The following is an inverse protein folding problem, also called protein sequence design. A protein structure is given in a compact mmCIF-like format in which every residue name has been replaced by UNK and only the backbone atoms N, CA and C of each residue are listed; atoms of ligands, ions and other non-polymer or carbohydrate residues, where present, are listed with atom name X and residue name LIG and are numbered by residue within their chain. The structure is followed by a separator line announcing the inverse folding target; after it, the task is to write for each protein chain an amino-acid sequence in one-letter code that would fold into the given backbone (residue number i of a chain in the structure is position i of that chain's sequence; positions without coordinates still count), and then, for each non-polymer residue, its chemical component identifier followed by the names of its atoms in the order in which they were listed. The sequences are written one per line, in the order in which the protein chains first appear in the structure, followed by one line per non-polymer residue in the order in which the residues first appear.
data_IF_687720139790
#
_entry.id   IF_687720139790
#
_cell.length_a   1.000
_cell.length_b   1.000
_cell.length_c   1.000
_cell.angle_alpha   90.00
_cell.angle_beta   90.00
_cell.angle_gamma   90.00
#
_symmetry.space_group_name_H-M   'P 1'
#
loop_
_entity.id
_entity.type
_entity.pdbx_description
1 polymer ?
#
# COMPACT_ATOMS: atom_id res chain seq x y z
N UNK A 1 -21.87 -41.88 -8.07
CA UNK A 1 -20.74 -42.04 -9.12
C UNK A 1 -19.88 -40.45 -8.49
N UNK A 2 -19.02 -40.29 -7.99
CA UNK A 2 -18.36 -39.13 -8.28
C UNK A 2 -17.46 -39.37 -9.08
N UNK A 3 -16.97 -38.34 -9.89
CA UNK A 3 -15.84 -38.28 -10.66
C UNK A 3 -15.00 -37.54 -9.63
N UNK A 4 -13.51 -38.22 -9.94
CA UNK A 4 -12.13 -37.87 -9.28
C UNK A 4 -11.72 -36.48 -9.38
N UNK A 5 -10.97 -35.82 -8.65
CA UNK A 5 -11.27 -34.08 -9.11
C UNK A 5 -9.58 -34.46 -9.28
N UNK A 6 -9.82 -33.88 -10.65
CA UNK A 6 -8.13 -33.71 -11.38
C UNK A 6 -7.01 -32.82 -10.42
N UNK A 7 -6.04 -33.38 -10.38
CA UNK A 7 -5.09 -32.27 -9.56
C UNK A 7 -4.80 -31.12 -10.42
N UNK A 8 -4.50 -30.22 -9.61
CA UNK A 8 -4.46 -28.56 -10.27
C UNK A 8 -2.98 -29.09 -10.81
N UNK A 9 -3.36 -28.59 -12.53
CA UNK A 9 -2.56 -28.09 -13.58
C UNK A 9 -1.08 -27.23 -13.10
N UNK A 10 -0.01 -27.74 -12.51
CA UNK A 10 0.90 -26.54 -12.03
C UNK A 10 1.60 -26.42 -13.59
N UNK A 11 1.42 -25.50 -13.76
CA UNK A 11 2.16 -24.66 -15.58
C UNK A 11 3.18 -24.78 -14.43
N UNK A 12 4.40 -25.41 -14.52
CA UNK A 12 5.85 -24.93 -14.32
C UNK A 12 6.62 -24.15 -15.28
N UNK A 13 5.97 -23.35 -16.04
CA UNK A 13 6.31 -22.19 -16.96
C UNK A 13 7.29 -21.13 -15.65
N UNK A 14 8.36 -21.18 -15.83
CA UNK A 14 9.43 -20.43 -15.14
C UNK A 14 9.24 -18.77 -16.47
N UNK A 15 8.47 -18.14 -14.84
CA UNK A 15 7.64 -16.86 -15.39
C UNK A 15 9.24 -16.34 -16.01
N UNK A 16 8.96 -15.31 -17.02
CA UNK A 16 10.36 -14.86 -17.62
C UNK A 16 11.19 -13.81 -16.32
N UNK A 17 12.07 -13.72 -16.34
CA UNK A 17 12.71 -12.58 -15.86
C UNK A 17 12.01 -11.42 -15.70
N UNK A 18 11.71 -10.88 -14.93
CA UNK A 18 10.83 -9.33 -14.90
C UNK A 18 11.93 -8.08 -15.66
N UNK A 19 11.83 -7.63 -16.52
CA UNK A 19 12.76 -6.47 -16.71
C UNK A 19 11.67 -5.16 -16.42
N UNK A 20 12.50 -4.23 -15.55
CA UNK A 20 12.09 -2.70 -14.93
C UNK A 20 11.32 -1.77 -16.39
N UNK A 21 11.16 -1.23 -16.30
CA UNK A 21 10.07 -0.29 -16.96
C UNK A 21 11.16 0.85 -17.50
N UNK A 22 11.81 1.28 -16.09
CA UNK A 22 12.38 2.57 -15.92
C UNK A 22 13.25 2.24 -15.15
N UNK A 23 14.58 2.95 -15.58
CA UNK A 23 15.88 2.59 -14.64
C UNK A 23 15.84 3.05 -13.05
N UNK A 24 14.83 4.08 -12.49
CA UNK A 24 14.32 4.20 -11.26
C UNK A 24 13.23 3.80 -10.55
N UNK A 25 12.79 2.49 -11.47
CA UNK A 25 11.34 1.60 -11.01
C UNK A 25 11.39 1.37 -10.04
N UNK A 26 10.62 1.30 -8.83
CA UNK A 26 10.47 1.04 -7.47
C UNK A 26 9.55 -0.31 -7.65
N UNK A 27 10.97 -1.12 -6.67
CA UNK A 27 10.94 -2.46 -6.52
C UNK A 27 9.89 -2.77 -5.57
N UNK A 28 9.35 -2.33 -4.31
CA UNK A 28 8.83 -2.55 -3.65
C UNK A 28 7.14 -0.85 -3.31
N UNK A 29 6.08 -1.81 -2.55
CA UNK A 29 4.93 -0.48 -2.40
C UNK A 29 5.40 0.78 -1.98
N UNK A 30 6.70 0.61 -0.92
CA UNK A 30 7.16 1.88 0.16
C UNK A 30 7.99 2.35 -1.05
N UNK A 31 9.19 1.61 -1.89
CA UNK A 31 9.58 2.80 -2.90
C UNK A 31 8.61 3.49 -4.34
N UNK A 32 7.19 2.31 -4.46
CA UNK A 32 6.30 3.06 -5.09
C UNK A 32 5.63 4.55 -4.32
N UNK A 33 5.57 4.46 -3.05
CA UNK A 33 4.78 5.37 -2.85
C UNK A 33 6.04 6.63 -2.68
N UNK A 34 7.13 6.56 -2.21
CA UNK A 34 8.06 7.27 -2.26
C UNK A 34 8.38 8.14 -3.52
N UNK A 35 8.67 7.10 -4.50
CA UNK A 35 8.42 7.47 -5.85
C UNK A 35 7.68 8.29 -6.06
N UNK A 36 6.56 8.29 -6.50
CA UNK A 36 5.29 9.25 -6.52
C UNK A 36 5.36 10.85 -5.75
N UNK A 37 5.83 10.16 -4.65
CA UNK A 37 5.61 11.92 -4.14
C UNK A 37 6.93 12.52 -4.74
N UNK A 38 7.72 12.04 -4.53
CA UNK A 38 9.47 12.83 -4.92
C UNK A 38 8.94 12.95 -6.57
N UNK A 39 8.64 12.51 -7.14
CA UNK A 39 8.10 12.67 -8.84
C UNK A 39 6.89 14.16 -9.10
N UNK A 40 6.08 13.58 -8.21
CA UNK A 40 4.96 13.94 -8.33
C UNK A 40 4.18 14.97 -6.95
N UNK A 41 4.79 16.24 -7.14
CA UNK A 41 4.20 17.04 -5.63
C UNK A 41 2.85 17.57 -5.62
N UNK A 42 1.85 16.27 -5.61
CA UNK A 42 0.42 16.81 -5.48
C UNK A 42 -0.35 17.30 -4.41
N UNK A 43 -0.74 18.97 -4.13
CA UNK A 43 -1.37 19.31 -3.55
C UNK A 43 -2.62 18.51 -2.75
N UNK A 44 -2.95 17.78 -3.58
CA UNK A 44 -4.56 16.58 -3.27
C UNK A 44 -4.59 15.46 -3.73
N UNK A 45 -3.08 14.96 -3.07
CA UNK A 45 -2.71 13.59 -3.06
C UNK A 45 -3.98 12.65 -2.88
N UNK A 46 -4.64 12.82 -1.39
CA UNK A 46 -5.77 12.15 -0.92
C UNK A 46 -7.13 13.02 -0.60
N UNK A 47 -8.21 12.57 -1.55
CA UNK A 47 -9.74 13.51 -1.64
C UNK A 47 -10.10 12.76 -0.92
N UNK A 48 -11.30 13.41 0.06
CA UNK A 48 -12.10 12.89 1.14
C UNK A 48 -13.09 13.65 1.45
N UNK A 49 -13.97 13.32 1.52
CA UNK A 49 -15.44 14.09 2.18
C UNK A 49 -15.88 14.23 2.76
N UNK A 50 -15.84 15.16 4.12
CA UNK A 50 -16.64 15.12 5.79
C UNK A 50 -17.42 16.66 5.53
N UNK A 51 -18.67 16.42 6.22
CA UNK A 51 -19.53 17.35 6.15
C UNK A 51 -19.76 17.86 4.87
N UNK A 52 -19.91 17.11 4.71
CA UNK A 52 -20.51 18.18 3.40
C UNK A 52 -19.73 18.64 2.15
N UNK A 53 -18.38 18.92 2.78
CA UNK A 53 -17.34 19.68 1.85
C UNK A 53 -16.28 18.84 1.72
N UNK A 54 -15.74 18.78 0.12
CA UNK A 54 -14.27 18.14 0.15
C UNK A 54 -13.47 18.72 0.44
N UNK A 55 -12.37 17.93 1.08
CA UNK A 55 -11.12 18.01 1.63
C UNK A 55 -9.83 17.12 1.17
N UNK A 56 -8.81 17.69 1.32
CA UNK A 56 -7.37 16.96 0.35
C UNK A 56 -6.19 17.07 1.62
N UNK A 57 -5.55 16.32 0.92
CA UNK A 57 -4.33 15.77 1.88
C UNK A 57 -3.13 15.85 1.03
N UNK A 58 -2.08 16.72 1.26
CA UNK A 58 -0.89 17.09 0.13
C UNK A 58 -0.36 15.99 0.13
N UNK A 59 0.86 15.52 -0.99
CA UNK A 59 1.27 14.21 -1.10
C UNK A 59 2.85 14.09 -0.31
N UNK A 60 3.32 14.95 0.43
CA UNK A 60 4.23 15.76 1.09
C UNK A 60 4.07 15.39 2.84
N UNK A 61 2.43 16.04 3.18
CA UNK A 61 1.72 15.66 3.93
C UNK A 61 1.71 14.24 4.48
N UNK A 62 0.74 13.61 3.16
CA UNK A 62 0.46 12.31 3.01
C UNK A 62 1.37 11.02 3.49
N UNK A 63 2.62 11.13 3.25
CA UNK A 63 4.27 10.44 3.20
C UNK A 63 4.36 10.49 4.83
N UNK A 64 4.29 11.63 5.26
CA UNK A 64 4.88 12.28 6.59
C UNK A 64 3.81 11.49 7.54
N UNK A 65 2.45 11.61 7.56
CA UNK A 65 1.59 10.72 7.95
C UNK A 65 1.62 9.36 8.40
N UNK A 66 1.72 8.76 7.04
CA UNK A 66 2.01 7.18 6.70
C UNK A 66 3.48 6.84 7.41
N UNK A 67 4.33 7.66 7.36
CA UNK A 67 6.03 7.36 8.31
C UNK A 67 5.45 7.07 9.65
N UNK A 68 5.16 8.26 10.34
CA UNK A 68 4.64 8.47 11.74
C UNK A 68 3.46 6.69 12.14
N UNK A 69 2.52 6.46 11.17
CA UNK A 69 2.04 5.42 11.22
C UNK A 69 2.75 4.10 11.16
N UNK A 70 3.61 3.56 10.90
CA UNK A 70 4.40 2.95 10.72
C UNK A 70 5.24 3.20 11.49
N UNK A 71 5.97 3.94 12.28
CA UNK A 71 6.73 3.88 13.52
C UNK A 71 5.81 3.96 14.83
N UNK A 72 4.84 4.35 14.68
CA UNK A 72 3.67 3.90 15.92
C UNK A 72 3.36 2.67 16.26
N UNK A 73 2.80 1.95 14.74
CA UNK A 73 2.72 0.34 15.07
C UNK A 73 3.74 -0.20 15.19
N UNK A 74 5.03 0.09 15.20
CA UNK A 74 6.41 -0.56 15.39
C UNK A 74 6.59 -0.31 16.55
N UNK A 75 6.04 0.78 17.40
CA UNK A 75 6.26 1.15 18.92
C UNK A 75 4.98 0.08 19.86
N UNK A 76 4.26 -0.37 19.31
CA UNK A 76 3.15 -1.03 19.76
C UNK A 76 3.84 -2.60 19.70
N UNK A 77 4.95 -2.49 19.15
CA UNK A 77 5.32 -4.25 19.33
C UNK A 77 5.18 -4.76 17.54
N UNK A 78 4.58 -4.52 16.44
CA UNK A 78 4.31 -4.89 15.37
C UNK A 78 5.77 -5.23 14.73
N UNK A 79 5.47 -6.46 13.67
CA UNK A 79 6.88 -6.96 13.26
C UNK A 79 6.93 -7.31 11.82
N UNK A 80 7.59 -7.57 11.20
CA UNK A 80 7.64 -8.15 9.94
C UNK A 80 6.91 -9.68 9.77
N UNK A 81 5.97 -9.61 8.82
CA UNK A 81 5.35 -10.79 9.00
C UNK A 81 4.32 -11.15 9.84
N UNK A 82 4.26 -9.89 11.05
CA UNK A 82 2.80 -10.20 11.53
C UNK A 82 1.49 -9.77 10.85
N UNK A 83 0.41 -10.33 11.11
CA UNK A 83 -1.01 -9.82 10.26
C UNK A 83 -1.97 -9.04 10.95
N UNK A 84 -2.02 -7.52 10.19
CA UNK A 84 -3.04 -6.61 10.57
C UNK A 84 -4.11 -6.66 10.09
N UNK A 85 -5.27 -6.52 10.88
CA UNK A 85 -6.72 -6.43 10.25
C UNK A 85 -7.12 -4.86 10.76
N UNK A 86 -7.92 -4.39 9.64
CA UNK A 86 -8.06 -2.72 9.29
C UNK A 86 -9.48 -3.11 9.36
N UNK A 87 -10.00 -2.67 10.45
CA UNK A 87 -11.88 -2.50 10.35
C UNK A 87 -12.29 -0.88 10.70
N UNK A 88 -12.82 -0.70 9.37
CA UNK A 88 -12.68 1.29 9.51
C UNK A 88 -14.17 1.55 8.00
N UNK A 89 -14.98 2.47 8.33
CA UNK A 89 -15.83 3.11 7.07
C UNK A 89 -14.82 3.83 5.87
N UNK A 90 -15.11 3.80 5.07
CA UNK A 90 -14.44 4.41 3.82
C UNK A 90 -13.85 5.90 4.73
N UNK A 91 -12.58 6.13 5.31
CA UNK A 91 -11.84 7.47 5.75
C UNK A 91 -10.49 7.49 5.46
N UNK A 92 -10.31 8.93 5.27
CA UNK A 92 -8.75 8.94 4.86
C UNK A 92 -7.59 8.49 6.32
N UNK A 93 -8.18 7.92 7.31
CA UNK A 93 -7.44 7.50 8.19
C UNK A 93 -7.41 5.84 8.11
N UNK A 94 -8.24 5.31 7.54
CA UNK A 94 -7.59 3.75 7.00
C UNK A 94 -6.99 3.80 5.75
N UNK A 95 -6.71 4.82 4.92
CA UNK A 95 -6.11 4.77 3.80
C UNK A 95 -4.62 4.52 4.52
N UNK A 96 -4.54 5.52 4.93
CA UNK A 96 -3.21 6.09 5.62
C UNK A 96 -3.06 5.06 6.43
N UNK A 97 -3.38 4.19 7.04
CA UNK A 97 -3.12 3.28 8.19
C UNK A 97 -2.74 2.37 7.59
N UNK A 98 -3.31 1.61 6.32
CA UNK A 98 -3.18 0.28 5.29
C UNK A 98 -1.54 1.12 4.71
N UNK A 99 -1.27 2.12 4.01
CA UNK A 99 0.06 2.31 3.66
C UNK A 99 0.74 2.25 5.16
N UNK A 100 1.01 2.57 5.75
CA UNK A 100 1.29 2.58 7.25
C UNK A 100 1.78 0.82 7.69
N UNK A 101 0.79 0.22 7.41
CA UNK A 101 1.37 -1.45 7.36
C UNK A 101 2.51 -1.93 6.66
N UNK A 102 2.66 -1.05 5.35
CA UNK A 102 3.59 -1.16 4.71
C UNK A 102 4.93 -1.04 4.81
N UNK A 103 5.42 0.41 5.46
CA UNK A 103 6.28 0.91 5.90
C UNK A 103 6.85 0.49 6.62
#
# INVERSE_FOLDING_TARGET
MQRPIEAPHVIEEAQPARVPLAADEPTTLVEMFEHSVRKHQKPDALNYKRDGAWHSIPSAEMLGRVRRLALGLHALGLKRGDRVALLSGNCPEWTLTDAGCLF
#
